data_IF_891440158418
#
_entry.id   IF_891440158418
#
_cell.length_a   1.000
_cell.length_b   1.000
_cell.length_c   1.000
_cell.angle_alpha   90.00
_cell.angle_beta   90.00
_cell.angle_gamma   90.00
#
_symmetry.space_group_name_H-M   'P 1'
#
loop_
_entity.id
_entity.type
_entity.pdbx_description
1 polymer ?
#
# COMPACT_ATOMS: atom_id res chain seq x y z
N UNK A 1 0.54 -1.33 -18.37
CA UNK A 1 0.56 -2.42 -17.94
C UNK A 1 -0.20 -2.96 -19.47
N UNK A 2 0.21 -3.35 -20.53
CA UNK A 2 -0.35 -4.17 -21.70
C UNK A 2 -1.20 -5.05 -21.33
N UNK A 3 -0.78 -6.27 -20.53
CA UNK A 3 -0.79 -7.88 -20.44
C UNK A 3 -2.04 -7.88 -19.27
N UNK A 4 -2.27 -6.39 -18.61
CA UNK A 4 -3.03 -6.47 -17.58
C UNK A 4 -4.23 -7.09 -18.07
N UNK A 5 -5.28 -8.16 -16.94
CA UNK A 5 -6.51 -8.73 -17.21
C UNK A 5 -7.62 -7.94 -17.53
N UNK A 6 -7.55 -6.72 -16.68
CA UNK A 6 -8.73 -5.79 -17.30
C UNK A 6 -8.83 -4.80 -18.28
N UNK A 7 -7.30 -5.09 -18.95
CA UNK A 7 -7.60 -4.51 -20.73
C UNK A 7 -8.24 -5.16 -21.40
N UNK A 8 -8.37 -6.77 -20.88
CA UNK A 8 -9.00 -7.61 -22.22
C UNK A 8 -10.19 -8.03 -21.24
N UNK A 9 -10.98 -7.81 -20.49
CA UNK A 9 -11.71 -8.07 -19.39
C UNK A 9 -12.12 -7.40 -18.12
N UNK A 10 -13.11 -6.44 -18.42
CA UNK A 10 -13.45 -5.35 -17.44
C UNK A 10 -14.56 -5.92 -16.63
N UNK A 11 -15.07 -7.11 -16.66
CA UNK A 11 -15.92 -7.99 -15.69
C UNK A 11 -15.79 -8.50 -14.49
N UNK A 12 -15.97 -8.92 -13.51
CA UNK A 12 -15.90 -9.62 -12.24
C UNK A 12 -15.29 -11.14 -12.58
N UNK A 13 -14.41 -11.55 -11.76
CA UNK A 13 -13.97 -13.26 -11.74
C UNK A 13 -15.12 -13.93 -11.93
N UNK A 14 -14.73 -15.22 -12.08
CA UNK A 14 -16.07 -15.73 -12.00
C UNK A 14 -17.41 -16.55 -13.24
N UNK A 15 -17.73 -17.77 -13.24
CA UNK A 15 -18.85 -17.96 -13.98
C UNK A 15 -20.12 -17.25 -14.30
N UNK A 16 -20.29 -16.15 -13.47
CA UNK A 16 -21.02 -15.16 -13.45
C UNK A 16 -20.59 -14.07 -13.10
N UNK A 17 -19.20 -13.57 -14.33
CA UNK A 17 -18.62 -11.79 -13.68
C UNK A 17 -19.26 -11.25 -14.25
N UNK A 18 -19.42 -11.50 -16.00
CA UNK A 18 -20.46 -10.94 -16.95
C UNK A 18 -21.77 -10.13 -16.80
N UNK A 19 -22.50 -10.90 -15.32
CA UNK A 19 -23.83 -10.53 -14.95
C UNK A 19 -23.65 -9.58 -14.30
N UNK A 20 -24.10 -8.10 -14.69
CA UNK A 20 -24.30 -6.95 -14.21
C UNK A 20 -25.38 -7.09 -13.08
N UNK A 21 -24.97 -6.64 -11.74
CA UNK A 21 -26.33 -6.55 -10.98
C UNK A 21 -26.15 -4.73 -10.40
N UNK A 22 -27.18 -4.29 -10.15
CA UNK A 22 -27.41 -2.77 -9.54
C UNK A 22 -26.63 -3.63 -7.68
N UNK A 23 -25.96 -2.38 -7.67
CA UNK A 23 -25.29 -2.74 -6.02
C UNK A 23 -26.12 -1.82 -5.10
N UNK A 24 -26.00 -3.04 -3.89
CA UNK A 24 -26.53 -2.03 -2.96
C UNK A 24 -25.95 -0.57 -2.13
N UNK A 25 -26.78 0.14 -1.06
CA UNK A 25 -25.49 1.02 -0.89
C UNK A 25 -24.31 0.51 0.10
N UNK A 26 -25.08 -0.55 0.41
CA UNK A 26 -23.70 -1.34 1.40
C UNK A 26 -22.95 -2.16 0.54
N UNK A 27 -23.20 -2.25 -0.76
CA UNK A 27 -22.00 -2.91 -1.65
C UNK A 27 -21.04 -2.27 -2.28
N UNK A 28 -21.87 -0.65 -2.75
CA UNK A 28 -21.33 0.50 -2.86
C UNK A 28 -19.80 0.74 -2.01
N UNK A 29 -20.11 0.92 -0.37
CA UNK A 29 -19.34 1.72 0.42
C UNK A 29 -18.49 0.13 1.08
N UNK A 30 -18.69 -1.13 0.49
CA UNK A 30 -18.31 -2.48 1.31
C UNK A 30 -16.91 -2.39 -0.32
N UNK A 31 -17.29 -1.80 -1.40
CA UNK A 31 -16.64 -2.08 -2.74
C UNK A 31 -15.20 -0.89 -2.68
N UNK A 32 -15.74 0.25 -2.12
CA UNK A 32 -14.97 1.09 -1.94
C UNK A 32 -13.97 1.33 -0.74
N UNK A 33 -14.39 0.44 0.22
CA UNK A 33 -13.71 0.21 1.23
C UNK A 33 -12.62 -1.22 0.96
N UNK A 34 -12.87 -2.03 -0.05
CA UNK A 34 -12.22 -2.82 -0.49
C UNK A 34 -11.00 -2.52 -1.38
N UNK A 35 -11.40 -1.61 -2.22
CA UNK A 35 -10.45 -0.60 -3.28
C UNK A 35 -9.24 -0.09 -2.44
N UNK A 36 -9.61 0.55 -1.54
CA UNK A 36 -8.63 1.23 -0.91
C UNK A 36 -7.63 0.48 -0.14
N UNK A 37 -8.25 -0.67 0.42
CA UNK A 37 -7.54 -1.80 1.06
C UNK A 37 -6.59 -2.21 0.00
N UNK A 38 -7.26 -2.96 -0.86
CA UNK A 38 -6.17 -3.28 -2.04
C UNK A 38 -5.48 -2.35 -2.26
N UNK A 39 -5.38 -1.24 -2.68
CA UNK A 39 -4.85 -0.32 -3.23
C UNK A 39 -3.23 -0.11 -2.25
N UNK A 40 -3.00 0.11 -0.88
CA UNK A 40 -2.39 0.05 0.30
C UNK A 40 -1.57 -1.27 -0.03
N UNK A 41 -1.78 -2.25 -0.30
CA UNK A 41 -1.49 -3.82 -0.70
C UNK A 41 -1.99 -5.00 0.06
N UNK A 42 -3.46 -4.69 -0.10
CA UNK A 42 -4.09 -5.72 0.63
C UNK A 42 -3.87 -5.65 2.30
N UNK A 43 -4.05 -4.69 2.75
CA UNK A 43 -3.69 -4.37 4.23
C UNK A 43 -4.84 -5.34 4.95
N UNK A 44 -4.39 -6.25 6.08
CA UNK A 44 -5.50 -6.94 6.75
C UNK A 44 -6.77 -6.43 7.46
N UNK A 45 -7.95 -6.64 7.33
CA UNK A 45 -9.18 -6.17 7.44
C UNK A 45 -9.03 -5.74 8.99
N UNK A 46 -8.46 -6.11 10.16
CA UNK A 46 -8.16 -5.69 11.51
C UNK A 46 -7.23 -4.48 11.62
N UNK A 47 -6.32 -4.77 10.60
CA UNK A 47 -5.36 -3.07 10.55
C UNK A 47 -5.95 -2.13 10.32
N UNK A 48 -6.72 -2.72 9.02
CA UNK A 48 -7.32 -0.94 8.01
C UNK A 48 -8.23 -0.32 9.23
N UNK A 49 -8.90 -1.43 10.21
CA UNK A 49 -9.96 -0.89 11.16
C UNK A 49 -9.76 -0.20 11.82
N UNK A 50 -8.09 -0.82 12.61
CA UNK A 50 -7.59 0.15 13.41
C UNK A 50 -7.41 1.61 13.04
N UNK A 51 -6.38 1.93 11.67
CA UNK A 51 -6.28 2.49 11.56
C UNK A 51 -7.25 3.88 10.87
N UNK A 52 -8.49 3.41 10.52
CA UNK A 52 -9.78 4.29 10.68
C UNK A 52 -10.03 4.28 12.00
N UNK A 53 -10.12 3.86 13.23
CA UNK A 53 -10.88 4.04 14.52
C UNK A 53 -9.73 5.42 15.24
N UNK A 54 -8.34 5.21 14.52
CA UNK A 54 -7.09 6.34 14.80
C UNK A 54 -7.57 7.48 13.93
N UNK A 55 -8.15 7.23 12.54
CA UNK A 55 -8.49 8.67 12.17
C UNK A 55 -9.51 9.67 12.04
N UNK A 56 -10.71 8.73 12.97
CA UNK A 56 -11.77 9.35 13.29
C UNK A 56 -11.95 9.80 14.91
N UNK A 57 -10.24 9.01 15.70
CA UNK A 57 -9.85 9.77 17.31
C UNK A 57 -9.14 11.20 16.85
N UNK A 58 -8.45 11.61 15.64
CA UNK A 58 -8.00 12.75 15.20
C UNK A 58 -8.44 13.81 14.73
N UNK A 59 -8.53 15.04 15.03
CA UNK A 59 -9.28 16.21 14.90
C UNK A 59 -9.45 16.50 13.48
N UNK A 60 -10.18 17.00 12.39
CA UNK A 60 -9.86 17.20 11.00
C UNK A 60 -10.70 16.25 10.61
N UNK A 61 -10.88 16.50 8.71
CA UNK A 61 -11.38 15.61 8.40
C UNK A 61 -11.23 14.21 8.27
N UNK A 62 -12.33 13.29 8.47
CA UNK A 62 -11.58 11.34 9.13
C UNK A 62 -11.32 10.92 7.59
N UNK A 63 -11.25 11.30 6.71
CA UNK A 63 -11.47 11.22 5.14
C UNK A 63 -9.71 11.36 5.01
N UNK A 64 -9.21 12.76 5.22
CA UNK A 64 -8.20 13.32 5.26
C UNK A 64 -6.82 11.91 6.08
N UNK A 65 -7.44 12.22 6.97
CA UNK A 65 -6.69 11.49 8.39
C UNK A 65 -6.44 10.37 8.01
N UNK A 66 -7.58 9.35 7.23
CA UNK A 66 -7.41 8.09 6.94
C UNK A 66 -6.15 8.14 6.06
N UNK A 67 -6.40 8.75 4.83
CA UNK A 67 -5.48 8.71 3.90
C UNK A 67 -3.94 9.22 4.13
N UNK A 68 -3.95 10.04 4.97
CA UNK A 68 -2.32 10.25 5.34
C UNK A 68 -1.75 9.14 6.56
N UNK A 69 -2.54 8.74 7.10
CA UNK A 69 -2.01 7.36 8.00
C UNK A 69 -1.85 6.28 7.04
N UNK A 70 -2.46 5.81 6.12
CA UNK A 70 -2.30 4.93 4.87
C UNK A 70 -0.79 4.93 4.58
N UNK A 71 -0.40 6.58 4.09
CA UNK A 71 0.65 7.09 3.14
C UNK A 71 1.85 7.03 4.12
N UNK A 72 1.48 7.25 5.37
CA UNK A 72 2.76 7.39 6.15
C UNK A 72 3.54 5.84 6.82
N UNK A 73 2.99 4.83 6.09
CA UNK A 73 2.95 3.66 6.34
C UNK A 73 4.59 3.41 5.72
N UNK A 74 5.64 2.21 6.43
CA UNK A 74 7.29 2.41 5.73
C UNK A 74 7.01 1.90 4.15
N UNK A 75 5.87 0.54 4.02
CA UNK A 75 5.58 -0.03 2.84
C UNK A 75 5.43 0.90 2.09
N UNK A 76 4.14 2.02 2.36
CA UNK A 76 3.53 3.09 1.40
C UNK A 76 4.60 4.10 0.89
N UNK A 77 5.52 4.34 1.91
CA UNK A 77 6.43 5.49 1.60
C UNK A 77 7.62 4.54 0.96
N UNK A 78 8.14 3.50 1.18
CA UNK A 78 9.10 2.85 0.32
C UNK A 78 8.76 2.79 -0.91
N UNK A 79 7.54 2.31 -1.16
CA UNK A 79 7.12 2.41 -2.48
C UNK A 79 6.96 4.09 -3.33
N UNK A 80 6.07 4.57 -2.45
CA UNK A 80 6.08 6.11 -3.18
C UNK A 80 7.70 6.77 -3.80
N UNK A 81 8.40 6.05 -2.62
CA UNK A 81 10.02 6.74 -3.20
C UNK A 81 10.62 5.57 -4.51
N UNK A 82 9.70 4.95 -4.84
CA UNK A 82 10.47 4.10 -6.08
C UNK A 82 11.35 3.08 -5.73
N UNK A 83 11.75 3.02 -4.27
CA UNK A 83 13.06 1.93 -4.17
C UNK A 83 12.74 0.49 -4.81
N UNK A 84 11.45 0.32 -4.95
CA UNK A 84 10.65 -0.79 -5.54
C UNK A 84 9.84 -0.66 -6.75
N UNK A 85 9.12 -1.88 -7.84
CA UNK A 85 8.14 -1.26 -8.80
C UNK A 85 6.74 -1.57 -8.13
N UNK A 86 6.36 -2.26 -6.62
CA UNK A 86 5.27 -2.66 -6.79
C UNK A 86 5.29 -2.57 -5.14
N UNK A 87 3.79 -2.41 -4.54
CA UNK A 87 3.65 -2.35 -2.95
C UNK A 87 3.68 -3.50 -2.34
N UNK A 88 3.63 -4.38 -2.93
CA UNK A 88 4.19 -5.41 -2.55
C UNK A 88 5.77 -6.22 -2.11
N UNK A 89 5.95 -5.90 -3.23
CA UNK A 89 7.49 -5.73 -3.23
C UNK A 89 7.84 -5.07 -1.78
N UNK A 90 7.31 -3.44 -1.95
CA UNK A 90 7.77 -2.69 -0.85
C UNK A 90 7.61 -3.58 0.64
N UNK A 91 6.35 -4.44 0.66
CA UNK A 91 6.47 -5.12 2.28
C UNK A 91 7.08 -6.36 2.14
N UNK A 92 7.47 -6.79 1.39
CA UNK A 92 8.88 -8.09 1.17
C UNK A 92 10.04 -7.35 1.64
N UNK A 93 10.44 -6.04 0.84
CA UNK A 93 11.84 -5.45 0.90
C UNK A 93 12.35 -4.90 2.48
N UNK A 94 11.06 -4.17 2.53
CA UNK A 94 11.07 -3.61 4.05
C UNK A 94 10.92 -5.27 5.26
N UNK A 95 10.01 -5.87 5.25
CA UNK A 95 10.14 -7.54 5.86
C UNK A 95 11.47 -8.19 5.73
N UNK A 96 12.46 -8.08 5.09
CA UNK A 96 13.28 -8.19 4.76
C UNK A 96 14.86 -8.14 5.57
N UNK A 97 14.46 -6.58 5.74
CA UNK A 97 15.18 -5.60 6.23
C UNK A 97 15.95 -4.79 5.76
N UNK A 98 15.87 -4.87 4.46
CA UNK A 98 16.57 -3.87 3.07
C UNK A 98 16.49 -2.22 3.28
N UNK A 99 15.38 -1.79 4.53
CA UNK A 99 15.23 -0.77 4.71
C UNK A 99 15.66 0.01 6.10
N UNK A 100 16.60 0.97 6.16
CA UNK A 100 16.41 1.66 7.19
C UNK A 100 15.81 3.03 7.74
N UNK A 101 15.39 3.30 8.90
CA UNK A 101 14.77 5.13 9.28
C UNK A 101 15.91 5.11 10.08
N UNK A 102 16.43 6.94 9.97
CA UNK A 102 17.04 7.20 10.64
C UNK A 102 18.45 6.09 11.49
N UNK A 103 19.20 5.71 9.88
CA UNK A 103 20.68 4.76 9.88
C UNK A 103 19.99 3.40 10.73
N UNK A 104 18.99 3.24 11.67
CA UNK A 104 18.71 2.12 12.30
C UNK A 104 17.12 1.09 11.05
N UNK A 105 17.90 -0.33 11.39
CA UNK A 105 17.13 -1.47 10.17
C UNK A 105 15.87 -1.43 11.16
N UNK A 106 14.70 -1.39 9.83
CA UNK A 106 13.34 -1.37 10.37
C UNK A 106 13.03 -2.53 9.25
N UNK A 107 11.80 -3.54 9.86
CA UNK A 107 11.63 -4.66 9.01
C UNK A 107 10.12 -5.03 9.66
N UNK A 108 9.69 -3.50 9.93
CA UNK A 108 8.17 -3.80 9.94
C UNK A 108 7.36 -2.78 8.88
N UNK A 109 6.54 -3.12 7.96
CA UNK A 109 6.07 -2.44 7.11
C UNK A 109 4.89 -1.51 7.49
N UNK A 110 4.28 -2.15 8.68
CA UNK A 110 3.47 -1.10 8.80
C UNK A 110 3.85 -0.18 10.04
N UNK A 111 5.17 0.30 10.08
CA UNK A 111 6.04 1.29 10.80
C UNK A 111 5.44 2.40 10.42
N UNK A 112 5.29 3.75 11.32
CA UNK A 112 4.65 4.92 10.62
C UNK A 112 5.33 5.98 10.86
N UNK A 113 6.14 6.16 9.36
CA UNK A 113 7.01 7.33 9.47
C UNK A 113 6.54 8.66 10.26
N UNK A 114 7.59 9.42 10.71
CA UNK A 114 7.53 10.65 11.21
C UNK A 114 7.82 11.86 10.37
N UNK A 115 7.57 13.08 10.42
CA UNK A 115 8.66 14.47 9.73
C UNK A 115 9.45 13.80 10.30
N UNK A 116 10.44 14.06 9.58
CA UNK A 116 11.90 14.59 9.82
C UNK A 116 12.92 12.89 9.66
N UNK A 117 11.77 12.13 9.05
CA UNK A 117 12.35 10.82 9.20
C UNK A 117 13.39 10.53 8.19
N UNK A 118 14.64 9.79 7.95
CA UNK A 118 15.52 9.54 7.20
C UNK A 118 14.99 8.14 6.50
N UNK A 119 14.66 8.06 5.55
CA UNK A 119 14.30 6.63 5.03
C UNK A 119 15.59 6.47 4.03
N UNK A 120 16.12 5.08 4.47
CA UNK A 120 17.26 4.44 3.27
C UNK A 120 17.21 3.19 2.81
N UNK A 121 17.91 3.12 1.36
CA UNK A 121 17.72 1.62 1.39
C UNK A 121 19.52 1.12 2.01
N UNK A 122 18.81 0.06 2.82
CA UNK A 122 20.84 -0.64 3.04
C UNK A 122 21.59 -1.07 1.89
N UNK A 123 22.99 -0.55 2.42
CA UNK A 123 24.41 -0.42 1.31
C UNK A 123 24.12 -1.67 0.87
N UNK A 124 24.15 -2.42 1.41
CA UNK A 124 24.45 -4.15 0.94
C UNK A 124 23.54 -4.43 0.22
N UNK A 125 22.15 -3.64 -0.11
CA UNK A 125 20.82 -3.89 -0.66
C UNK A 125 20.60 -3.04 -1.73
N UNK A 126 21.59 -2.14 -1.95
CA UNK A 126 21.25 -1.20 -3.19
C UNK A 126 21.76 -1.48 -4.32
N UNK A 127 22.56 -2.65 -4.64
CA UNK A 127 22.69 -3.77 -5.92
C UNK A 127 21.93 -4.32 -5.99
N UNK A 128 21.04 -4.75 -5.35
CA UNK A 128 19.60 -5.63 -5.85
C UNK A 128 18.96 -5.36 -7.22
N UNK A 129 18.94 -6.27 -7.69
CA UNK A 129 18.54 -5.74 -9.49
C UNK A 129 17.09 -5.34 -8.99
N UNK A 130 16.37 -5.82 -8.45
CA UNK A 130 14.80 -5.17 -8.31
C UNK A 130 14.97 -3.50 -7.75
N UNK A 131 16.36 -2.94 -7.07
CA UNK A 131 16.27 -1.59 -6.55
C UNK A 131 16.65 -1.27 -7.76
N UNK A 132 17.95 -1.61 -8.91
CA UNK A 132 18.60 -0.84 -9.94
C UNK A 132 17.11 -0.78 -10.79
N UNK A 133 16.74 -1.75 -11.19
CA UNK A 133 15.29 -1.81 -12.39
C UNK A 133 14.35 -0.87 -11.70
N UNK A 134 14.06 -0.29 -10.69
CA UNK A 134 13.00 0.39 -9.92
C UNK A 134 13.32 1.77 -10.32
N UNK A 135 14.47 2.01 -9.91
CA UNK A 135 15.42 3.46 -9.87
C UNK A 135 15.51 4.00 -11.31
N UNK A 136 15.89 3.00 -12.70
CA UNK A 136 16.40 3.28 -14.16
C UNK A 136 14.59 3.48 -14.76
N UNK A 137 13.65 3.37 -13.79
CA UNK A 137 11.90 3.56 -14.78
C UNK A 137 11.24 4.90 -14.18
#
# INVERSE_FOLDING_TARGET
RPKSPVNKREYGPGQHGQRRKKPSDYGTQLMAKQRLKGYYGNIGERQFRRIYEEAVRRRGDTGENLIELLERRLDAVVYRMKYVPTVFASRQFVSHGHVTVNGKRVNIPSYIVKDGDVIAVKEKSRQLVIVLEAVAR
#
